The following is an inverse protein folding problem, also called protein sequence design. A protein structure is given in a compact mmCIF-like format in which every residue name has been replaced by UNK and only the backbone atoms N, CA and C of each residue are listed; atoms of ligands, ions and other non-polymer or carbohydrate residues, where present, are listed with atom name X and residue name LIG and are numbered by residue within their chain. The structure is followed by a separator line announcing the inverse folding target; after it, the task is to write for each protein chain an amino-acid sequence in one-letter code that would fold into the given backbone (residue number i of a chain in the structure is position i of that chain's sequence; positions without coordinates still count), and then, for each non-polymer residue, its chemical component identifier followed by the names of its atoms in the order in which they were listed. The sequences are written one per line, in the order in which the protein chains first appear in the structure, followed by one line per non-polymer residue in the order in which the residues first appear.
data_IF_096219510134
#
_entry.id   IF_096219510134
#
_cell.length_a   1.000
_cell.length_b   1.000
_cell.length_c   1.000
_cell.angle_alpha   90.00
_cell.angle_beta   90.00
_cell.angle_gamma   90.00
#
_symmetry.space_group_name_H-M   'P 1'
#
loop_
_entity.id
_entity.type
_entity.pdbx_description
1 polymer ?
#
# COMPACT_ATOMS: atom_id res chain seq x y z
N UNK A 1 -14.78 5.46 -17.84
CA UNK A 1 -13.23 5.48 -17.55
C UNK A 1 -13.52 6.30 -18.33
N UNK A 2 -12.28 7.54 -18.03
CA UNK A 2 -12.42 8.42 -18.79
C UNK A 2 -10.66 8.08 -19.23
N UNK A 3 -10.46 8.41 -20.57
CA UNK A 3 -9.13 7.80 -21.36
C UNK A 3 -8.31 8.95 -20.89
N UNK A 4 -7.06 8.19 -20.85
CA UNK A 4 -5.65 9.14 -19.96
C UNK A 4 -5.23 10.06 -21.01
N UNK A 5 -5.20 11.76 -20.55
CA UNK A 5 -5.13 12.82 -21.17
C UNK A 5 -4.26 12.67 -22.03
N UNK A 6 -4.84 12.79 -23.47
CA UNK A 6 -4.17 12.56 -24.94
C UNK A 6 -3.23 13.58 -24.66
N UNK A 7 -3.08 14.42 -23.60
CA UNK A 7 -1.85 15.94 -23.83
C UNK A 7 -0.56 14.75 -23.24
N UNK A 8 -1.09 14.00 -22.11
CA UNK A 8 0.23 13.32 -20.98
C UNK A 8 0.69 12.32 -22.41
N UNK A 9 -0.09 11.44 -23.17
CA UNK A 9 0.49 10.74 -24.00
C UNK A 9 1.50 11.26 -25.22
N UNK A 10 1.05 12.88 -25.70
CA UNK A 10 2.05 13.44 -26.64
C UNK A 10 3.10 13.79 -25.79
N UNK A 11 3.29 14.27 -24.31
CA UNK A 11 4.10 14.97 -23.88
C UNK A 11 5.22 13.86 -23.25
N UNK A 12 4.62 12.66 -23.29
CA UNK A 12 5.59 11.20 -23.02
C UNK A 12 6.64 11.00 -24.48
N UNK A 13 6.18 11.41 -25.05
CA UNK A 13 7.18 11.12 -26.62
C UNK A 13 8.29 12.22 -27.05
N UNK A 14 9.56 11.75 -27.19
CA UNK A 14 10.58 12.54 -27.60
C UNK A 14 10.33 13.68 -29.09
N UNK A 15 10.98 14.80 -28.68
CA UNK A 15 10.41 15.63 -30.01
C UNK A 15 9.37 16.11 -30.03
N UNK A 16 8.31 16.30 -28.77
CA UNK A 16 6.84 16.57 -29.39
C UNK A 16 7.10 18.21 -28.75
N UNK A 17 6.06 18.87 -29.47
CA UNK A 17 5.55 20.55 -29.04
C UNK A 17 5.98 20.97 -27.66
N UNK A 18 5.89 20.12 -26.73
CA UNK A 18 6.05 19.91 -25.50
C UNK A 18 6.97 20.72 -24.74
N UNK A 19 8.48 20.62 -25.72
CA UNK A 19 9.68 20.79 -24.71
C UNK A 19 10.00 20.33 -23.11
N UNK A 20 9.04 19.55 -23.19
CA UNK A 20 9.25 18.80 -21.68
C UNK A 20 10.56 18.26 -21.04
N UNK A 21 10.80 18.91 -19.71
CA UNK A 21 12.43 18.38 -19.43
C UNK A 21 12.48 16.84 -18.98
N UNK A 22 13.94 16.25 -19.30
CA UNK A 22 13.95 14.65 -19.66
C UNK A 22 13.34 14.21 -18.14
N UNK A 23 13.34 15.00 -17.06
CA UNK A 23 13.18 14.29 -15.67
C UNK A 23 11.80 14.40 -15.51
N UNK A 24 11.02 15.17 -16.06
CA UNK A 24 8.91 15.63 -15.91
C UNK A 24 9.21 14.61 -16.97
N UNK A 25 9.29 14.21 -18.09
CA UNK A 25 8.99 13.44 -18.90
C UNK A 25 8.87 12.10 -18.72
N UNK A 26 9.62 11.77 -17.19
CA UNK A 26 10.04 10.37 -16.87
C UNK A 26 9.14 9.94 -15.90
N UNK A 27 8.70 11.06 -15.23
CA UNK A 27 7.74 11.04 -14.31
C UNK A 27 6.06 11.10 -14.67
N UNK A 28 5.95 11.31 -16.15
CA UNK A 28 4.91 11.38 -16.81
C UNK A 28 4.38 10.04 -17.67
N UNK A 29 5.77 9.32 -17.91
CA UNK A 29 5.87 8.11 -18.14
C UNK A 29 5.23 6.74 -17.06
N UNK A 30 6.13 7.34 -15.75
CA UNK A 30 5.58 6.08 -14.74
C UNK A 30 3.79 6.55 -14.16
N UNK A 31 3.51 7.57 -14.13
CA UNK A 31 2.36 8.21 -14.25
C UNK A 31 1.34 7.12 -15.33
N UNK A 32 1.49 7.50 -16.52
CA UNK A 32 0.65 6.55 -17.81
C UNK A 32 0.91 5.41 -17.27
N UNK A 33 2.28 4.49 -16.81
CA UNK A 33 2.32 3.51 -16.36
C UNK A 33 1.06 2.55 -15.24
N UNK A 34 1.43 3.58 -13.91
CA UNK A 34 0.40 3.44 -12.69
C UNK A 34 -1.18 3.22 -13.82
N UNK A 35 -1.41 4.68 -14.47
CA UNK A 35 -3.12 4.34 -15.11
C UNK A 35 -3.17 3.28 -15.57
N UNK A 36 -2.34 2.70 -16.58
CA UNK A 36 -2.42 1.47 -17.15
C UNK A 36 -2.35 0.42 -16.41
N UNK A 37 -1.97 -0.29 -15.36
CA UNK A 37 -2.11 -1.14 -14.03
C UNK A 37 -3.43 -0.88 -13.59
N UNK A 38 -3.97 0.20 -13.31
CA UNK A 38 -5.30 0.74 -12.55
C UNK A 38 -5.94 0.42 -13.83
N UNK A 39 -6.12 0.60 -15.10
CA UNK A 39 -7.04 -0.04 -15.95
C UNK A 39 -7.18 -1.39 -15.98
N UNK A 40 -6.60 -2.09 -15.83
CA UNK A 40 -6.54 -3.75 -16.08
C UNK A 40 -7.16 -4.26 -14.76
N UNK A 41 -7.16 -3.63 -13.86
CA UNK A 41 -7.52 -3.83 -12.58
C UNK A 41 -9.43 -3.31 -13.09
N UNK A 42 -9.88 -2.54 -13.36
CA UNK A 42 -11.03 -2.02 -13.19
C UNK A 42 -11.77 -2.65 -14.24
N UNK A 43 -10.67 -3.06 -15.66
CA UNK A 43 -11.79 -3.05 -16.75
C UNK A 43 -11.83 -4.74 -16.41
N UNK A 44 -10.86 -5.74 -15.70
CA UNK A 44 -10.56 -6.85 -15.88
C UNK A 44 -11.42 -7.15 -15.00
N UNK A 45 -10.31 -7.52 -13.35
CA UNK A 45 -11.38 -7.89 -12.12
C UNK A 45 -12.48 -7.26 -11.43
N UNK A 46 -13.42 -5.72 -11.90
CA UNK A 46 -14.64 -5.41 -11.56
C UNK A 46 -15.61 -5.55 -11.87
N UNK A 47 -15.90 -5.79 -13.65
CA UNK A 47 -16.81 -6.09 -14.47
C UNK A 47 -17.31 -7.18 -13.96
N UNK A 48 -19.11 -7.54 -13.09
CA UNK A 48 -19.87 -8.38 -12.79
C UNK A 48 -19.70 -9.64 -14.22
N UNK A 49 -19.40 -10.14 -13.76
CA UNK A 49 -19.88 -11.83 -14.90
C UNK A 49 -21.27 -11.36 -15.41
N UNK A 50 -22.00 -10.81 -15.75
CA UNK A 50 -23.41 -10.72 -16.09
C UNK A 50 -23.75 -10.66 -17.48
N UNK A 51 -23.36 -11.72 -18.31
CA UNK A 51 -23.81 -12.06 -19.52
C UNK A 51 -23.33 -13.56 -20.10
N UNK A 52 -24.71 -13.91 -19.89
CA UNK A 52 -24.57 -15.43 -20.42
C UNK A 52 -24.23 -15.67 -22.27
N UNK A 53 -22.79 -15.80 -21.87
CA UNK A 53 -22.25 -16.09 -23.44
C UNK A 53 -20.97 -16.56 -23.32
N UNK A 54 -21.07 -18.05 -22.40
CA UNK A 54 -19.82 -18.55 -22.16
C UNK A 54 -18.87 -19.75 -23.27
N UNK A 55 -19.15 -19.21 -24.87
CA UNK A 55 -18.53 -20.06 -25.59
C UNK A 55 -17.26 -20.33 -25.99
N UNK A 56 -16.32 -18.62 -26.20
CA UNK A 56 -15.14 -18.64 -27.02
C UNK A 56 -14.46 -17.55 -25.98
N UNK A 57 -14.71 -17.28 -24.84
CA UNK A 57 -13.80 -16.14 -23.68
C UNK A 57 -12.73 -16.84 -23.34
N UNK A 58 -11.29 -16.59 -23.95
CA UNK A 58 -10.45 -17.26 -23.16
C UNK A 58 -10.46 -16.93 -21.54
N UNK A 59 -10.21 -17.68 -20.99
CA UNK A 59 -9.95 -18.14 -19.27
C UNK A 59 -9.43 -16.69 -18.76
N UNK A 60 -10.53 -15.68 -18.24
CA UNK A 60 -10.41 -14.47 -17.68
C UNK A 60 -9.33 -14.78 -16.28
N UNK A 61 -9.02 -15.46 -15.92
CA UNK A 61 -7.72 -15.65 -14.79
C UNK A 61 -6.71 -15.70 -15.72
N UNK A 62 -6.19 -15.68 -17.06
CA UNK A 62 -4.95 -15.22 -17.67
C UNK A 62 -4.48 -13.85 -18.27
N UNK A 63 -5.60 -13.30 -18.63
CA UNK A 63 -6.24 -11.66 -19.28
C UNK A 63 -5.62 -11.05 -18.66
N UNK A 64 -6.04 -10.44 -17.32
CA UNK A 64 -5.27 -9.58 -16.14
C UNK A 64 -3.87 -9.77 -15.19
N UNK A 65 -3.55 -10.94 -15.18
CA UNK A 65 -2.55 -11.47 -15.14
C UNK A 65 -1.47 -11.58 -16.11
N UNK A 66 -1.35 -11.91 -17.56
CA UNK A 66 -0.63 -11.74 -18.51
C UNK A 66 -0.43 -10.46 -18.49
N UNK A 67 -1.51 -9.24 -18.78
CA UNK A 67 -1.07 -7.57 -18.93
C UNK A 67 -0.47 -7.28 -17.66
N UNK A 68 -0.90 -7.90 -16.40
CA UNK A 68 0.18 -7.44 -15.53
C UNK A 68 1.67 -7.79 -15.86
N UNK A 69 1.54 -8.59 -15.90
CA UNK A 69 3.31 -9.32 -16.15
C UNK A 69 4.06 -8.49 -17.29
N UNK A 70 3.13 -8.54 -18.35
CA UNK A 70 3.68 -7.77 -19.62
C UNK A 70 4.40 -6.27 -19.26
N UNK A 71 3.53 -5.70 -18.52
CA UNK A 71 3.57 -3.92 -17.79
C UNK A 71 5.19 -4.38 -16.78
N UNK A 72 4.54 -5.50 -16.10
CA UNK A 72 6.25 -5.58 -15.08
C UNK A 72 7.36 -5.40 -15.94
N UNK A 73 7.41 -5.99 -17.73
CA UNK A 73 8.60 -6.26 -18.36
C UNK A 73 9.08 -4.61 -18.78
N UNK A 74 7.92 -4.29 -19.12
CA UNK A 74 7.92 -2.40 -19.68
C UNK A 74 8.44 -2.06 -18.35
N UNK A 75 8.19 -1.88 -17.42
CA UNK A 75 9.01 -0.98 -16.29
C UNK A 75 10.48 -1.43 -15.92
N UNK A 76 11.14 -3.05 -16.09
CA UNK A 76 11.93 -3.40 -16.38
C UNK A 76 13.12 -2.73 -17.51
N UNK A 77 12.15 -2.42 -18.29
CA UNK A 77 12.86 -2.26 -19.85
C UNK A 77 12.94 -0.77 -19.59
N UNK A 78 12.56 0.29 -19.04
CA UNK A 78 12.65 1.29 -18.99
C UNK A 78 13.69 1.55 -17.60
N UNK A 79 13.43 1.02 -17.01
CA UNK A 79 14.55 1.32 -15.09
C UNK A 79 16.09 0.66 -16.15
N UNK A 80 15.81 -0.42 -16.50
CA UNK A 80 17.82 -0.76 -17.62
C UNK A 80 17.99 0.12 -18.48
N UNK A 81 16.94 0.79 -19.23
CA UNK A 81 17.55 1.84 -20.18
C UNK A 81 17.90 3.23 -19.92
N UNK A 82 17.02 3.40 -18.76
CA UNK A 82 17.59 4.84 -18.00
C UNK A 82 18.10 4.75 -16.66
N UNK A 83 18.47 4.25 -16.37
CA UNK A 83 19.43 3.66 -14.97
C UNK A 83 20.62 4.44 -14.82
N UNK A 84 21.19 4.74 -16.04
CA UNK A 84 21.98 5.77 -15.65
C UNK A 84 22.41 7.17 -15.39
N UNK A 85 20.22 7.82 -15.74
CA UNK A 85 19.87 8.82 -16.15
C UNK A 85 19.54 9.10 -14.84
N UNK A 86 18.94 8.62 -13.81
CA UNK A 86 17.98 8.63 -12.89
C UNK A 86 18.52 9.00 -11.80
N UNK A 87 18.11 10.17 -11.50
CA UNK A 87 18.04 11.11 -9.53
C UNK A 87 17.87 9.87 -8.73
N UNK A 88 18.35 10.10 -7.35
CA UNK A 88 17.54 9.61 -6.32
C UNK A 88 15.82 9.67 -6.26
N UNK A 89 15.41 10.88 -6.59
CA UNK A 89 14.04 10.54 -6.85
C UNK A 89 13.43 9.92 -8.15
N UNK A 90 14.17 9.59 -9.18
CA UNK A 90 13.26 8.85 -10.24
C UNK A 90 12.98 7.56 -10.24
N UNK A 91 14.64 7.04 -9.33
CA UNK A 91 14.64 5.85 -8.36
C UNK A 91 13.30 5.04 -7.16
N UNK A 92 13.13 6.24 -6.38
CA UNK A 92 12.01 5.91 -5.71
C UNK A 92 10.69 6.15 -6.34
N UNK A 93 10.24 7.28 -7.46
CA UNK A 93 9.57 6.61 -8.17
C UNK A 93 8.99 5.76 -8.83
N UNK A 94 10.41 5.04 -9.57
CA UNK A 94 10.14 3.89 -10.00
C UNK A 94 9.82 2.71 -9.41
N UNK A 95 10.20 2.23 -7.88
CA UNK A 95 10.30 1.69 -7.21
C UNK A 95 8.97 1.35 -6.50
N UNK A 96 8.48 3.21 -6.37
CA UNK A 96 6.91 2.45 -6.00
C UNK A 96 5.67 2.91 -7.06
N UNK A 97 6.18 2.43 -8.13
CA UNK A 97 5.19 2.14 -9.60
C UNK A 97 5.27 0.50 -9.43
N UNK A 98 6.59 0.00 -9.26
CA UNK A 98 6.49 -1.41 -8.64
C UNK A 98 5.99 -1.65 -7.72
N UNK A 99 5.96 -1.47 -6.65
CA UNK A 99 5.47 -1.66 -5.17
C UNK A 99 3.67 -1.33 -5.87
N UNK A 100 3.50 -0.56 -6.16
CA UNK A 100 1.94 0.10 -6.84
C UNK A 100 1.36 -1.12 -7.28
N UNK A 101 1.87 -1.72 -8.64
CA UNK A 101 1.98 -2.62 -9.59
C UNK A 101 1.23 -4.16 -9.06
N UNK A 102 2.63 -4.44 -8.40
CA UNK A 102 2.34 -5.56 -7.40
C UNK A 102 1.50 -5.57 -6.76
N UNK A 103 1.14 -4.34 -5.93
CA UNK A 103 -0.37 -4.18 -4.56
C UNK A 103 -1.29 -5.01 -5.55
N UNK A 104 -1.67 -5.08 -6.38
CA UNK A 104 -3.07 -5.07 -7.33
C UNK A 104 -3.12 -6.60 -7.23
N UNK A 105 -2.20 -7.93 -6.92
CA UNK A 105 -2.45 -8.86 -6.92
C UNK A 105 -3.33 -9.39 -5.53
N UNK A 106 -3.48 -8.20 -4.66
CA UNK A 106 -4.38 -7.61 -3.58
C UNK A 106 -5.58 -8.30 -3.55
N UNK A 107 -6.23 -7.45 -4.66
CA UNK A 107 -7.01 -7.49 -5.46
C UNK A 107 -7.94 -8.94 -5.61
N UNK A 108 -7.19 -9.95 -6.44
CA UNK A 108 -7.69 -10.77 -6.17
C UNK A 108 -8.09 -11.74 -5.04
N UNK A 109 -8.80 -12.36 -4.76
CA UNK A 109 -9.56 -13.45 -3.69
C UNK A 109 -9.52 -14.83 -3.65
N UNK A 110 -8.93 -15.45 -5.40
CA UNK A 110 -8.47 -16.56 -5.66
C UNK A 110 -7.63 -17.30 -4.70
N UNK A 111 -8.00 -18.88 -4.17
CA UNK A 111 -6.70 -19.28 -3.72
C UNK A 111 -5.86 -19.57 -4.95
N UNK A 112 -5.03 -19.33 -5.51
CA UNK A 112 -4.44 -19.77 -7.01
C UNK A 112 -2.81 -19.41 -7.01
N UNK A 113 -1.99 -20.53 -7.36
CA UNK A 113 -0.31 -19.90 -7.74
C UNK A 113 0.20 -19.17 -7.34
N UNK A 114 -0.42 -18.43 -8.69
CA UNK A 114 -0.29 -17.12 -8.87
C UNK A 114 -0.75 -15.60 -8.22
N UNK A 115 -1.58 -15.96 -7.42
CA UNK A 115 -2.10 -14.99 -6.63
C UNK A 115 -0.44 -15.25 -5.04
N UNK A 116 -0.75 -16.15 -5.45
CA UNK A 116 0.78 -16.47 -3.66
C UNK A 116 1.80 -15.72 -4.46
N UNK A 117 2.18 -16.03 -5.36
CA UNK A 117 3.76 -15.75 -6.37
C UNK A 117 3.70 -13.77 -6.40
N UNK A 118 2.47 -13.48 -6.90
CA UNK A 118 1.97 -12.08 -7.10
C UNK A 118 2.14 -11.08 -5.93
N UNK A 119 1.37 -11.71 -4.79
CA UNK A 119 1.47 -11.29 -3.42
C UNK A 119 3.04 -11.25 -2.93
N UNK A 120 3.97 -12.09 -2.98
CA UNK A 120 5.01 -12.45 -2.71
C UNK A 120 5.68 -11.60 -3.11
N UNK A 121 5.64 -11.01 -4.77
CA UNK A 121 6.34 -10.28 -5.31
C UNK A 121 5.72 -8.94 -4.67
N UNK A 122 4.77 -8.59 -4.01
CA UNK A 122 4.57 -7.43 -3.79
C UNK A 122 5.49 -6.60 -2.36
N UNK A 123 5.28 -8.13 -1.63
CA UNK A 123 6.54 -8.08 -0.60
C UNK A 123 7.41 -7.87 -0.60
N UNK A 124 8.08 -8.52 -1.33
CA UNK A 124 9.67 -8.04 -2.28
C UNK A 124 9.95 -6.74 -2.49
N UNK A 125 8.78 -5.47 -3.12
CA UNK A 125 8.82 -4.74 -3.65
C UNK A 125 8.97 -3.91 -2.51
N UNK A 126 7.59 -4.16 -1.72
CA UNK A 126 7.42 -3.50 -0.20
C UNK A 126 9.22 -3.36 0.46
N UNK A 127 9.69 -4.25 0.34
CA UNK A 127 11.32 -4.38 1.23
C UNK A 127 11.95 -3.60 0.60
N UNK A 128 12.06 -3.70 -0.50
CA UNK A 128 12.98 -3.09 -1.65
C UNK A 128 12.85 -1.54 -1.75
N UNK A 129 11.91 -1.24 -1.73
CA UNK A 129 11.15 0.30 -1.67
C UNK A 129 11.64 1.12 -0.31
N UNK A 130 11.37 0.38 0.97
CA UNK A 130 11.33 0.38 2.13
C UNK A 130 12.60 0.63 2.71
N UNK A 131 13.98 -0.10 2.07
CA UNK A 131 15.13 -0.39 2.07
C UNK A 131 16.03 0.72 1.80
N UNK A 132 15.33 1.12 0.07
CA UNK A 132 15.41 2.44 -0.79
C UNK A 132 15.66 3.81 -0.30
N UNK A 133 14.32 4.05 0.57
CA UNK A 133 13.92 5.10 1.14
C UNK A 133 14.72 5.25 2.61
N UNK A 134 14.66 3.91 3.70
CA UNK A 134 15.46 4.27 4.59
C UNK A 134 16.83 4.79 4.82
N UNK A 135 17.46 3.90 3.05
CA UNK A 135 18.96 4.20 3.32
C UNK A 135 19.47 5.89 2.73
N UNK A 136 18.11 6.26 1.64
CA UNK A 136 18.28 7.89 1.44
C UNK A 136 17.75 8.79 2.23
N UNK A 137 17.27 8.29 3.39
CA UNK A 137 16.93 9.22 4.72
C UNK A 137 18.50 8.90 5.52
N UNK A 138 18.67 8.07 5.81
CA UNK A 138 20.14 8.25 6.31
C UNK A 138 21.28 8.64 5.98
N UNK A 139 21.34 8.87 4.28
CA UNK A 139 22.49 9.96 3.96
C UNK A 139 22.22 11.03 3.42
N UNK A 140 20.70 11.27 3.26
CA UNK A 140 19.95 12.55 2.39
C UNK A 140 19.10 13.65 3.14
N UNK A 141 18.83 12.91 4.55
CA UNK A 141 17.41 13.36 5.42
C UNK A 141 16.31 13.56 4.65
N UNK A 142 16.02 12.47 3.76
CA UNK A 142 14.89 12.14 2.62
C UNK A 142 13.46 12.81 3.46
N UNK A 143 13.83 11.90 4.61
CA UNK A 143 11.77 12.04 5.46
C UNK A 143 11.53 13.65 6.04
N UNK A 144 12.61 14.16 5.40
CA UNK A 144 12.02 15.67 6.33
C UNK A 144 11.77 16.87 4.83
N UNK A 145 11.90 16.13 3.80
CA UNK A 145 11.32 16.89 2.56
C UNK A 145 10.90 16.07 1.31
N UNK A 146 10.18 14.45 1.70
CA UNK A 146 9.72 13.83 1.25
C UNK A 146 8.21 14.10 1.13
N UNK A 147 8.26 14.19 -0.37
CA UNK A 147 6.74 14.71 -0.88
C UNK A 147 5.44 13.73 -0.81
N UNK A 148 4.76 14.54 -0.57
CA UNK A 148 3.07 13.39 0.15
C UNK A 148 2.54 12.48 -0.91
N UNK A 149 3.29 12.07 -2.16
CA UNK A 149 3.07 10.60 -2.96
C UNK A 149 4.19 9.48 -2.25
N UNK A 150 5.42 9.80 -2.22
CA UNK A 150 6.66 9.09 -1.93
C UNK A 150 6.19 8.53 0.08
N UNK A 151 5.56 9.90 0.57
CA UNK A 151 4.62 9.18 2.13
C UNK A 151 3.79 8.07 2.09
N UNK A 152 2.29 8.27 1.00
CA UNK A 152 1.78 7.44 0.62
C UNK A 152 2.54 5.92 0.51
N UNK A 153 2.94 6.04 -0.65
CA UNK A 153 3.77 4.48 -1.22
C UNK A 153 4.34 4.44 -0.02
N UNK A 154 5.21 4.84 1.23
CA UNK A 154 6.12 4.21 2.16
C UNK A 154 4.89 3.64 2.97
N UNK A 155 3.84 4.22 3.01
CA UNK A 155 2.76 4.06 4.41
C UNK A 155 2.61 2.28 3.51
N UNK A 156 2.18 2.44 2.17
CA UNK A 156 1.70 1.07 1.80
C UNK A 156 2.55 0.36 1.50
N UNK A 157 4.15 0.40 1.97
CA UNK A 157 4.74 -0.43 1.89
C UNK A 157 4.90 -1.44 2.93
N UNK A 158 4.75 -0.43 4.38
CA UNK A 158 4.97 -0.85 6.02
C UNK A 158 3.80 -1.68 5.96
N UNK A 159 2.07 -1.51 5.44
CA UNK A 159 1.24 -2.58 5.53
C UNK A 159 1.29 -3.76 4.70
N UNK A 160 1.86 -3.57 3.28
CA UNK A 160 2.40 -4.77 3.05
C UNK A 160 3.18 -5.45 3.85
N UNK A 161 4.31 -4.99 4.16
CA UNK A 161 5.51 -6.14 5.06
C UNK A 161 4.69 -6.37 6.39
N UNK A 162 3.47 -5.79 6.54
CA UNK A 162 3.01 -6.47 7.91
C UNK A 162 2.20 -7.49 7.72
N UNK A 163 1.22 -6.72 6.68
CA UNK A 163 0.46 -7.86 6.15
C UNK A 163 0.81 -9.56 5.92
N UNK A 164 1.54 -9.50 5.24
CA UNK A 164 1.72 -10.79 4.46
C UNK A 164 3.03 -11.22 5.74
N UNK A 165 3.89 -10.86 6.68
CA UNK A 165 4.31 -11.13 8.19
C UNK A 165 3.56 -11.79 9.21
N UNK A 166 2.18 -11.13 8.98
CA UNK A 166 1.07 -11.63 10.02
C UNK A 166 0.45 -12.67 9.42
N UNK A 167 0.50 -13.42 8.13
CA UNK A 167 -0.15 -14.17 7.40
C UNK A 167 0.34 -15.45 7.41
N UNK A 168 -0.28 -16.72 6.57
CA UNK A 168 0.23 -18.08 6.27
C UNK A 168 1.67 -18.00 5.16
N UNK A 169 1.98 -16.78 4.43
CA UNK A 169 2.78 -16.81 3.48
C UNK A 169 4.03 -16.09 4.03
N UNK A 170 4.10 -15.87 5.40
CA UNK A 170 5.27 -15.62 6.48
C UNK A 170 6.44 -16.92 6.21
N UNK A 171 5.74 -18.21 5.81
CA UNK A 171 6.91 -19.29 5.65
C UNK A 171 7.36 -19.45 4.39
N UNK A 172 6.81 -17.77 3.60
CA UNK A 172 7.69 -18.68 2.16
C UNK A 172 8.61 -17.40 1.96
N UNK A 173 8.86 -16.48 2.91
CA UNK A 173 9.92 -15.33 2.89
C UNK A 173 10.95 -15.37 4.28
N UNK A 174 11.85 -15.05 3.89
CA UNK A 174 12.94 -14.30 5.42
C UNK A 174 12.42 -13.75 6.58
N UNK A 175 11.80 -14.34 7.58
CA UNK A 175 10.92 -14.23 8.22
C UNK A 175 11.46 -12.87 9.24
N UNK A 176 12.60 -13.59 9.77
CA UNK A 176 14.06 -12.59 10.17
C UNK A 176 14.35 -10.88 9.83
N UNK A 177 14.48 -10.82 8.68
CA UNK A 177 14.85 -9.98 7.82
C UNK A 177 13.56 -9.10 7.45
N UNK A 178 12.36 -9.66 7.27
CA UNK A 178 11.50 -9.08 7.06
C UNK A 178 10.84 -7.92 8.47
N UNK A 179 11.02 -8.96 10.01
CA UNK A 179 10.44 -8.37 11.50
C UNK A 179 11.08 -7.26 11.43
N UNK A 180 12.73 -7.42 11.41
CA UNK A 180 13.62 -6.11 11.24
C UNK A 180 13.25 -4.89 10.64
N UNK A 181 12.87 -5.30 9.15
CA UNK A 181 12.47 -3.98 8.51
C UNK A 181 11.11 -3.46 8.83
N UNK A 182 10.21 -3.97 9.27
CA UNK A 182 8.90 -3.80 9.24
C UNK A 182 9.18 -2.88 10.69
N UNK A 183 10.03 -3.44 11.84
CA UNK A 183 10.59 -2.56 12.93
C UNK A 183 10.94 -1.00 12.70
N UNK A 184 12.19 -1.22 11.64
CA UNK A 184 12.55 -0.12 11.28
C UNK A 184 11.73 0.66 10.63
N UNK A 185 11.07 0.23 9.67
CA UNK A 185 9.91 1.06 8.94
C UNK A 185 8.84 1.94 10.17
N UNK A 186 8.34 1.30 10.87
CA UNK A 186 7.57 1.91 11.86
C UNK A 186 7.96 2.79 12.50
N UNK A 187 9.63 3.07 13.36
CA UNK A 187 10.38 3.79 13.53
C UNK A 187 10.78 5.39 12.48
N UNK A 188 10.71 4.77 11.19
CA UNK A 188 10.89 5.50 10.31
C UNK A 188 9.37 6.47 9.71
N UNK A 189 8.52 5.77 10.44
CA UNK A 189 7.01 6.17 9.69
C UNK A 189 6.51 7.92 10.53
N UNK A 190 7.19 7.38 11.70
CA UNK A 190 6.96 8.60 12.75
C UNK A 190 7.93 9.79 12.52
N UNK A 191 9.33 9.24 11.99
CA UNK A 191 10.17 10.49 11.07
C UNK A 191 9.70 11.10 10.24
N UNK A 192 8.72 10.57 9.68
CA UNK A 192 7.87 11.23 8.43
C UNK A 192 6.74 12.28 8.39
N UNK A 193 6.36 12.20 9.71
CA UNK A 193 5.72 12.82 10.57
C UNK A 193 5.77 14.18 11.03
N UNK A 194 5.33 14.85 10.25
CA UNK A 194 5.07 16.40 10.87
C UNK A 194 4.61 16.78 11.99
N UNK A 195 3.79 16.28 12.43
CA UNK A 195 3.58 16.43 13.79
C UNK A 195 2.64 14.73 14.32
N UNK A 196 2.60 14.65 15.67
CA UNK A 196 2.29 13.75 16.66
C UNK A 196 0.28 13.22 16.15
N UNK A 197 -0.10 14.10 15.07
CA UNK A 197 -1.70 13.65 15.00
C UNK A 197 -2.01 13.89 13.53
N UNK A 198 -0.82 13.73 12.41
CA UNK A 198 -1.16 13.74 11.33
C UNK A 198 -0.73 12.09 10.70
N UNK A 199 -1.46 12.03 9.51
CA UNK A 199 -1.85 10.64 8.46
C UNK A 199 -0.82 10.01 9.07
N UNK A 200 0.71 10.03 8.46
CA UNK A 200 2.12 9.59 9.19
C UNK A 200 1.99 8.87 10.64
N UNK A 201 2.40 10.15 11.50
CA UNK A 201 2.07 9.56 12.59
C UNK A 201 0.94 8.47 13.09
N UNK A 202 -0.07 8.55 12.73
CA UNK A 202 -1.26 7.73 13.18
C UNK A 202 -1.59 6.82 12.84
N UNK A 203 -0.99 6.10 11.66
CA UNK A 203 -0.67 5.22 11.00
C UNK A 203 0.40 4.38 11.64
N UNK A 204 1.80 5.08 12.11
CA UNK A 204 2.69 4.57 12.76
C UNK A 204 2.83 4.05 14.15
N UNK A 205 2.24 4.70 14.64
CA UNK A 205 1.38 3.57 15.60
C UNK A 205 0.29 3.15 15.73
N UNK A 206 -0.62 2.88 15.26
CA UNK A 206 -1.52 1.79 14.59
C UNK A 206 -0.57 0.40 14.16
N UNK A 207 0.18 0.87 13.00
CA UNK A 207 1.52 -0.46 12.35
C UNK A 207 2.15 -1.40 13.75
N UNK A 208 2.83 -0.19 14.53
CA UNK A 208 3.62 -0.49 15.89
C UNK A 208 2.43 -1.28 16.83
N UNK A 209 0.93 -0.78 17.00
CA UNK A 209 0.14 -1.66 17.60
C UNK A 209 -0.12 -3.07 17.16
N UNK A 210 -0.21 -2.88 16.37
CA UNK A 210 -0.53 -4.51 15.45
C UNK A 210 0.90 -5.05 15.40
N UNK A 211 1.99 -4.93 14.84
CA UNK A 211 2.87 -5.54 15.28
C UNK A 211 3.26 -6.14 16.19
N UNK A 212 2.44 -5.77 17.73
CA UNK A 212 2.94 -6.03 19.12
C UNK A 212 2.06 -6.70 19.37
N UNK A 213 1.02 -6.79 18.86
CA UNK A 213 0.22 -7.76 19.40
C UNK A 213 -0.27 -9.23 18.72
N UNK A 214 0.60 -9.80 20.80
CA UNK A 214 1.11 -11.41 20.17
C UNK A 214 0.50 -12.35 20.01
N UNK A 215 -0.43 -12.47 18.39
CA UNK A 215 -0.98 -13.43 18.16
C UNK A 215 -0.26 -13.65 16.25
N UNK A 216 0.95 -13.30 16.02
CA UNK A 216 1.22 -13.51 14.78
C UNK A 216 1.23 -14.52 14.52
N UNK A 217 1.02 -15.87 15.80
CA UNK A 217 1.50 -17.33 15.27
C UNK A 217 0.23 -17.72 15.29
N UNK A 218 -1.19 -16.84 14.87
CA UNK A 218 -2.22 -17.28 14.98
C UNK A 218 -2.96 -17.51 13.71
N UNK A 219 -2.56 -16.44 12.67
CA UNK A 219 -2.83 -16.69 10.97
C UNK A 219 -2.57 -16.91 10.23
N UNK A 220 -2.58 -18.28 10.27
CA UNK A 220 -2.50 -19.53 9.19
C UNK A 220 -3.21 -19.27 7.76
N UNK A 221 -4.25 -18.73 7.49
CA UNK A 221 -4.71 -18.12 6.65
C UNK A 221 -4.25 -16.76 5.32
N UNK A 222 -3.80 -17.48 4.51
CA UNK A 222 -3.70 -16.39 3.19
C UNK A 222 -4.08 -14.94 3.68
N UNK A 223 -3.18 -14.07 2.79
CA UNK A 223 -3.49 -12.38 3.49
C UNK A 223 -4.67 -12.08 2.70
N UNK A 224 -5.36 -11.65 2.83
CA UNK A 224 -6.41 -10.80 1.68
C UNK A 224 -6.56 -9.56 2.40
N UNK A 225 -7.34 -8.93 0.67
CA UNK A 225 -7.55 -7.84 1.08
C UNK A 225 -9.39 -6.95 0.78
N UNK A 226 -9.88 -7.24 1.91
CA UNK A 226 -11.34 -7.02 2.30
C UNK A 226 -12.12 -5.77 1.96
N UNK A 227 -10.89 -4.41 1.94
CA UNK A 227 -11.51 -2.92 1.34
C UNK A 227 -11.10 -3.35 -0.23
N UNK A 228 -11.69 -3.27 -0.96
CA UNK A 228 -10.88 -3.32 -2.28
C UNK A 228 -11.67 -1.89 -3.08
N UNK A 229 -12.80 -1.34 -2.70
CA UNK A 229 -13.16 0.02 -3.39
C UNK A 229 -12.31 1.05 -3.77
N UNK A 230 -11.04 1.06 -3.48
CA UNK A 230 -10.20 2.73 -3.58
C UNK A 230 -8.88 1.93 -3.91
N UNK A 231 -8.53 1.12 -4.77
CA UNK A 231 -7.45 1.30 -6.02
C UNK A 231 -6.38 0.81 -4.84
N UNK A 232 -4.53 1.54 -5.25
CA UNK A 232 -4.24 1.69 -4.28
C UNK A 232 -4.36 2.41 -2.77
N UNK A 233 -4.89 3.04 -2.58
CA UNK A 233 -5.48 3.08 -0.65
C UNK A 233 -5.76 2.19 -0.36
N UNK A 234 -7.13 0.80 -1.15
CA UNK A 234 -6.95 -0.06 -0.38
C UNK A 234 -6.29 -0.58 0.61
N UNK A 235 -4.94 -1.12 0.52
CA UNK A 235 -4.42 -1.22 1.25
C UNK A 235 -4.13 -0.58 2.63
N UNK A 236 -4.22 0.54 2.73
CA UNK A 236 -3.90 1.35 4.02
C UNK A 236 -5.38 1.37 4.66
N UNK A 237 -6.79 1.40 4.13
CA UNK A 237 -7.83 1.66 4.51
C UNK A 237 -8.28 0.19 4.92
N UNK A 238 -7.76 -1.16 4.35
CA UNK A 238 -7.99 -2.98 4.67
C UNK A 238 -7.19 -2.68 6.23
N UNK A 239 -5.95 -2.25 5.68
CA UNK A 239 -4.70 -2.39 7.48
C UNK A 239 -5.76 -1.05 8.51
N UNK A 240 -6.27 -0.11 8.02
CA UNK A 240 -7.16 0.29 8.95
C UNK A 240 -8.32 0.00 9.82
N UNK A 241 -8.96 -0.75 8.76
CA UNK A 241 -10.03 -1.56 9.36
C UNK A 241 -9.73 -2.49 10.29
N UNK A 242 -8.82 -3.04 9.51
CA UNK A 242 -8.08 -4.35 10.90
C UNK A 242 -7.68 -3.86 12.31
N UNK A 243 -6.72 -3.09 12.35
CA UNK A 243 -6.94 -2.21 13.44
C UNK A 243 -7.45 -2.11 14.45
N UNK A 244 -8.95 -1.31 13.90
CA UNK A 244 -10.30 -1.23 14.31
C UNK A 244 -11.30 -2.11 14.55
N UNK A 245 -11.19 -3.40 14.24
CA UNK A 245 -11.41 -4.67 14.52
C UNK A 245 -10.78 -5.53 15.67
N UNK A 246 -9.26 -5.07 15.66
CA UNK A 246 -8.83 -5.64 16.92
C UNK A 246 -8.40 -5.08 18.04
N UNK A 247 -8.29 -3.74 18.00
CA UNK A 247 -8.23 -2.63 19.36
C UNK A 247 -9.37 -1.82 19.62
N UNK A 248 -10.28 -1.61 18.68
CA UNK A 248 -11.38 -0.65 18.29
C UNK A 248 -12.56 -1.46 19.04
N UNK A 249 -13.04 -2.50 19.47
CA UNK A 249 -13.98 -3.09 19.70
C UNK A 249 -15.01 -3.21 19.49
N UNK A 250 -15.59 -2.55 18.17
CA UNK A 250 -15.92 -2.53 16.81
C UNK A 250 -16.95 -3.83 16.43
N UNK A 251 -17.96 -4.70 16.56
CA UNK A 251 -18.33 -5.78 15.93
C UNK A 251 -18.12 -5.73 14.49
N UNK A 252 -17.52 -6.99 14.11
CA UNK A 252 -17.65 -7.26 12.78
C UNK A 252 -18.95 -6.84 11.84
N UNK A 253 -18.56 -5.87 11.16
CA UNK A 253 -19.44 -4.95 10.57
C UNK A 253 -19.78 -5.45 8.78
N UNK A 254 -18.40 -6.39 8.38
CA UNK A 254 -18.23 -7.11 7.09
C UNK A 254 -18.16 -8.98 7.12
N UNK A 255 -19.36 -9.38 6.60
CA UNK A 255 -19.03 -11.23 7.37
C UNK A 255 -17.98 -11.79 6.84
N UNK A 256 -16.93 -12.13 7.65
CA UNK A 256 -15.87 -12.33 7.41
C UNK A 256 -15.89 -14.29 7.07
N UNK A 257 -15.39 -14.80 6.19
CA UNK A 257 -15.28 -16.12 6.25
C UNK A 257 -14.74 -17.30 6.81
N UNK A 258 -14.35 -16.21 8.60
CA UNK A 258 -13.50 -16.62 9.60
C UNK A 258 -15.14 -17.36 10.70
N UNK A 259 -15.72 -18.14 9.84
CA UNK A 259 -17.23 -18.63 10.75
C UNK A 259 -16.60 -19.84 11.73
N UNK A 260 -15.17 -19.77 11.59
CA UNK A 260 -14.57 -21.30 12.54
C UNK A 260 -13.54 -21.03 14.01
N UNK A 261 -13.62 -19.58 14.00
CA UNK A 261 -12.60 -19.09 15.00
C UNK A 261 -13.51 -18.72 16.03
N UNK A 262 -14.86 -18.70 16.46
CA UNK A 262 -15.31 -18.51 17.40
C UNK A 262 -15.83 -19.42 18.53
N UNK A 263 -14.53 -19.73 19.00
CA UNK A 263 -14.60 -20.35 20.05
C UNK A 263 -13.06 -20.06 21.40
N UNK A 264 -12.32 -19.18 20.66
CA UNK A 264 -11.32 -18.66 21.74
C UNK A 264 -10.60 -17.89 22.40
N UNK A 265 -11.38 -16.62 22.39
CA UNK A 265 -11.07 -15.41 22.56
C UNK A 265 -12.33 -15.48 24.04
N UNK A 266 -11.68 -16.38 25.09
CA UNK A 266 -11.99 -16.05 26.60
C UNK A 266 -11.39 -14.94 27.29
N UNK A 267 -11.66 -13.70 27.64
CA UNK A 267 -10.81 -13.01 28.21
C UNK A 267 -10.83 -14.21 29.88
N UNK A 268 -9.25 -14.00 29.51
CA UNK A 268 -8.52 -14.61 30.98
C UNK A 268 -8.40 -13.56 31.76
N UNK A 269 -8.70 -12.84 33.23
CA UNK A 269 -7.98 -12.16 33.50
C UNK A 269 -6.74 -11.62 33.91
N UNK A 270 -6.07 -10.72 33.60
CA UNK A 270 -3.95 -11.16 33.64
C UNK A 270 -4.18 -10.55 34.93
N UNK A 271 -2.75 -11.22 35.41
CA UNK A 271 -1.79 -10.21 36.41
C UNK A 271 -0.84 -9.45 35.87
N UNK A 272 -0.90 -7.96 36.12
CA UNK A 272 -0.25 -7.23 35.82
C UNK A 272 1.17 -6.82 35.36
N UNK A 273 2.21 -7.05 34.37
CA UNK A 273 3.17 -6.79 33.96
C UNK A 273 3.88 -5.81 34.45
N UNK A 274 5.40 -5.09 34.46
CA UNK A 274 5.75 -3.89 35.36
C UNK A 274 5.91 -2.96 34.55
N UNK A 275 5.52 -1.70 35.21
CA UNK A 275 5.05 -0.61 35.21
C UNK A 275 6.45 -0.02 34.18
N UNK A 276 6.64 0.04 32.74
CA UNK A 276 6.82 0.87 32.23
C UNK A 276 6.45 0.89 30.92
N UNK A 277 5.85 2.15 30.69
CA UNK A 277 5.62 2.72 29.33
C UNK A 277 3.99 2.11 29.15
N UNK A 278 3.08 2.49 29.81
CA UNK A 278 2.15 1.76 29.34
C UNK A 278 1.06 3.26 29.19
N UNK A 279 1.15 3.48 27.49
CA UNK A 279 -0.63 4.37 27.15
C UNK A 279 -1.61 3.28 27.15
N UNK A 280 -2.06 3.86 27.74
CA UNK A 280 -3.87 3.00 27.99
C UNK A 280 -4.83 2.78 26.39
N UNK A 281 -5.27 2.01 26.10
CA UNK A 281 -5.91 1.74 24.80
C UNK A 281 -6.77 3.00 25.16
N UNK A 282 -7.60 3.65 26.06
CA UNK A 282 -8.65 4.63 26.47
C UNK A 282 -7.93 5.69 25.82
N UNK A 283 -6.68 6.49 26.33
CA UNK A 283 -6.53 7.58 26.02
C UNK A 283 -6.86 7.75 24.44
N UNK A 284 -6.37 6.42 23.75
CA UNK A 284 -6.89 7.06 22.05
C UNK A 284 -7.84 7.00 21.63
N UNK A 285 -9.12 7.13 22.37
CA UNK A 285 -10.37 7.08 21.81
C UNK A 285 -11.24 7.90 22.30
N UNK A 286 -10.22 9.02 23.21
CA UNK A 286 -10.66 10.62 23.59
C UNK A 286 -10.28 11.35 22.75
N UNK A 287 -9.23 11.22 21.80
CA UNK A 287 -8.78 11.73 20.51
C UNK A 287 -10.11 11.84 19.80
N UNK A 288 -11.09 12.55 19.62
CA UNK A 288 -12.06 12.81 18.39
C UNK A 288 -11.40 12.71 16.71
N UNK A 289 -10.02 12.79 16.49
CA UNK A 289 -9.52 13.30 15.55
C UNK A 289 -9.12 12.02 14.97
N UNK A 290 -9.36 11.21 15.62
CA UNK A 290 -8.42 9.82 15.38
C UNK A 290 -9.57 8.35 14.99
N UNK A 291 -11.31 8.93 15.79
CA UNK A 291 -12.19 8.23 14.90
C UNK A 291 -12.53 8.67 13.32
N UNK A 292 -12.25 10.30 13.42
CA UNK A 292 -12.71 11.39 12.17
C UNK A 292 -11.66 10.85 11.34
N UNK A 293 -12.07 9.85 9.84
CA UNK A 293 -11.51 9.83 8.94
C UNK A 293 -11.47 10.92 8.07
N UNK A 294 -12.61 12.18 8.42
CA UNK A 294 -12.38 12.76 7.32
C UNK A 294 -11.41 13.66 7.05
N UNK A 295 -9.78 13.19 7.59
CA UNK A 295 -8.37 13.65 6.93
C UNK A 295 -8.47 13.39 5.86
N UNK A 296 -8.86 11.59 5.64
CA UNK A 296 -8.39 11.58 4.19
C UNK A 296 -9.26 11.31 3.18
N UNK A 297 -10.96 12.45 3.54
CA UNK A 297 -11.65 13.00 2.91
C UNK A 297 -12.07 14.18 2.83
N UNK A 298 -11.25 14.78 3.47
CA UNK A 298 -11.05 16.77 3.69
C UNK A 298 -10.92 17.29 2.38
N UNK A 299 -11.72 17.74 1.50
CA UNK A 299 -11.46 18.86 0.43
C UNK A 299 -10.23 19.67 0.89
N UNK A 300 -10.27 20.05 1.83
CA UNK A 300 -9.68 21.64 1.98
C UNK A 300 -7.45 21.20 1.73
N UNK A 301 -7.41 20.10 1.77
CA UNK A 301 -6.29 19.29 1.11
C UNK A 301 -5.62 20.18 -0.01
N UNK A 302 -6.69 20.45 -0.86
CA UNK A 302 -6.76 20.94 -2.33
C UNK A 302 -6.93 21.97 -2.56
N UNK A 303 -7.32 23.20 -1.37
CA UNK A 303 -7.65 24.50 -1.72
C UNK A 303 -6.93 25.55 -0.95
N UNK A 304 -5.42 24.75 -0.39
CA UNK A 304 -4.75 26.25 -0.27
C UNK A 304 -3.89 26.63 -1.00
N UNK A 305 -4.22 26.17 -2.54
CA UNK A 305 -3.51 26.91 -3.80
C UNK A 305 -4.68 28.69 -4.66
N UNK A 306 -5.49 28.94 -4.11
CA UNK A 306 -6.37 30.18 -4.03
C UNK A 306 -6.09 31.43 -2.89
N UNK A 307 -5.02 31.84 -2.56
CA UNK A 307 -5.28 33.09 -2.53
C UNK A 307 -5.03 34.16 -3.74
N UNK A 308 -5.39 35.14 -3.72
CA UNK A 308 -4.78 36.44 -3.39
C UNK A 308 -5.00 37.42 -2.68
N UNK A 309 -4.62 38.00 -1.92
CA UNK A 309 -4.54 39.52 -1.54
C UNK A 309 -5.49 40.49 -1.51
N UNK A 310 -5.44 40.75 -0.10
CA UNK A 310 -5.68 42.08 -0.02
C UNK A 310 -5.23 42.68 1.43
#
# INVERSE_FOLDING_TARGET
MTPFDKTINFACQTGNIYTVPDDLRFKLILQRYCNRVTQVIYGDLREPQGDSNAGDRPSFALTWESNLNALNYELDEIEQQHSHMFSMYDRIYVSAARLYMHSMYFFDSSPTPTRKIGILRAYASAFSFTTLITSLDSTHKLFSYMCAYHVRMFLVATCILLKVLRSSYRHDIDFEAGKKLCSDATVAANKVAVGSGDSAGKLAKMVAQVWHSGDTDVLEEPPELLVKSRLGASIIYDFIWMWRQEFGGVPEAYPSSRQNQSLICQAKPSSPPPETMMFQPLDVFQDASFVDLDFLNDPNWMECLEEPMS
#
